data_IF_394404530400
#
_entry.id   IF_394404530400
#
_cell.length_a   1.000
_cell.length_b   1.000
_cell.length_c   1.000
_cell.angle_alpha   90.00
_cell.angle_beta   90.00
_cell.angle_gamma   90.00
#
_symmetry.space_group_name_H-M   'P 1'
#
loop_
_entity.id
_entity.type
_entity.pdbx_description
1 polymer ?
#
# COMPACT_ATOMS: atom_id res chain seq x y z
N UNK A 1 24.22 11.82 6.71
CA UNK A 1 23.84 12.85 5.67
C UNK A 1 22.60 13.39 5.87
N UNK A 2 22.71 15.14 5.58
CA UNK A 2 21.41 15.84 5.67
C UNK A 2 21.10 15.76 4.29
N UNK A 3 19.92 15.05 3.90
CA UNK A 3 19.26 15.58 2.45
C UNK A 3 18.52 16.53 3.03
N UNK A 4 19.27 17.95 2.13
CA UNK A 4 19.39 19.09 2.03
C UNK A 4 17.98 18.96 1.16
N UNK A 5 16.64 20.08 1.21
CA UNK A 5 15.88 19.61 -0.50
C UNK A 5 16.34 20.28 -1.87
N UNK A 6 16.28 19.21 -2.82
CA UNK A 6 17.19 20.67 -4.18
C UNK A 6 16.16 21.55 -4.29
N UNK A 7 16.41 22.70 -3.98
CA UNK A 7 15.75 23.50 -4.94
C UNK A 7 15.05 23.44 -6.24
N UNK A 8 13.83 23.79 -5.88
CA UNK A 8 12.57 23.70 -6.74
C UNK A 8 13.00 23.91 -8.37
N UNK A 9 13.95 25.10 -8.81
CA UNK A 9 14.64 25.53 -10.30
C UNK A 9 15.06 24.40 -10.67
N UNK A 10 16.38 23.74 -9.49
CA UNK A 10 17.42 22.49 -9.85
C UNK A 10 16.15 21.04 -9.89
N UNK A 11 15.37 20.37 -9.24
CA UNK A 11 14.29 19.75 -9.61
C UNK A 11 13.67 20.10 -10.56
N UNK A 12 13.60 20.69 -11.16
CA UNK A 12 12.47 21.26 -12.40
C UNK A 12 13.56 21.10 -13.87
N UNK A 13 14.84 21.52 -13.94
CA UNK A 13 15.30 21.20 -14.51
C UNK A 13 15.58 19.83 -14.91
N UNK A 14 16.34 19.08 -13.61
CA UNK A 14 16.81 17.67 -14.07
C UNK A 14 15.31 16.98 -14.31
N UNK A 15 14.50 16.88 -13.48
CA UNK A 15 13.06 16.24 -14.14
C UNK A 15 12.56 16.59 -15.72
N UNK A 16 12.69 17.58 -16.14
CA UNK A 16 12.92 18.08 -17.31
C UNK A 16 13.19 17.35 -18.58
N UNK A 17 14.79 16.57 -17.69
CA UNK A 17 15.66 15.71 -18.64
C UNK A 17 15.10 14.29 -18.89
N UNK A 18 13.98 13.77 -17.82
CA UNK A 18 13.37 12.79 -17.65
C UNK A 18 12.26 12.84 -19.41
N UNK A 19 12.42 11.49 -20.23
CA UNK A 19 11.22 11.37 -21.45
C UNK A 19 9.78 10.73 -21.10
N UNK A 20 9.77 9.90 -20.00
CA UNK A 20 8.45 9.13 -19.35
C UNK A 20 7.93 10.52 -18.60
N UNK A 21 6.68 10.73 -19.12
CA UNK A 21 5.74 11.71 -18.03
C UNK A 21 5.26 10.72 -16.82
N UNK A 22 5.43 9.47 -16.45
CA UNK A 22 5.06 9.20 -15.21
C UNK A 22 6.51 9.33 -14.26
N UNK A 23 7.82 8.67 -14.91
CA UNK A 23 8.98 8.99 -14.22
C UNK A 23 9.20 10.69 -13.47
N UNK A 24 8.85 11.19 -14.79
CA UNK A 24 9.50 12.74 -14.38
C UNK A 24 8.50 13.10 -13.30
N UNK A 25 7.30 12.80 -13.45
CA UNK A 25 6.07 13.16 -11.88
C UNK A 25 6.77 12.29 -10.92
N UNK A 26 7.05 11.24 -10.52
CA UNK A 26 7.50 11.10 -9.72
C UNK A 26 8.69 11.48 -9.25
N UNK A 27 9.49 11.52 -10.04
CA UNK A 27 10.82 11.98 -10.03
C UNK A 27 10.72 13.54 -9.39
N UNK A 28 10.00 14.42 -9.68
CA UNK A 28 9.64 15.67 -9.61
C UNK A 28 9.32 15.66 -7.76
N UNK A 29 8.54 14.72 -7.66
CA UNK A 29 7.98 14.34 -6.68
C UNK A 29 9.08 14.00 -5.31
N UNK A 30 9.65 13.62 -5.46
CA UNK A 30 10.73 12.96 -4.86
C UNK A 30 11.68 13.83 -4.15
N UNK A 31 12.01 14.90 -5.34
CA UNK A 31 12.98 15.54 -5.60
C UNK A 31 12.19 16.75 -4.52
N UNK A 32 11.32 17.24 -4.28
CA UNK A 32 10.85 18.48 -3.54
C UNK A 32 9.71 18.38 -2.62
N UNK A 33 9.99 16.96 -1.97
CA UNK A 33 9.66 16.14 -0.92
C UNK A 33 10.35 16.90 0.39
N UNK A 34 9.95 17.15 1.26
CA UNK A 34 11.02 18.05 2.72
C UNK A 34 11.26 16.35 3.44
N UNK A 35 12.39 15.78 3.41
CA UNK A 35 12.72 14.48 3.32
C UNK A 35 12.92 14.49 4.58
N UNK A 36 13.73 15.82 5.39
CA UNK A 36 14.58 15.59 6.19
C UNK A 36 13.40 15.76 7.34
N UNK A 37 12.19 16.45 7.06
CA UNK A 37 10.85 16.48 8.07
C UNK A 37 10.16 14.93 7.91
N UNK A 38 9.99 13.87 7.23
CA UNK A 38 9.88 12.57 7.29
C UNK A 38 10.40 11.34 7.96
N UNK A 39 12.36 12.09 7.43
CA UNK A 39 13.16 11.30 8.68
C UNK A 39 12.82 11.66 9.77
N UNK A 40 13.20 13.12 10.38
CA UNK A 40 12.77 13.26 11.87
C UNK A 40 11.37 12.64 12.50
N UNK A 41 10.30 12.70 11.79
CA UNK A 41 8.89 12.09 11.87
C UNK A 41 9.41 10.21 12.27
N UNK A 42 9.76 9.84 11.19
CA UNK A 42 10.29 8.32 11.55
C UNK A 42 11.06 8.17 12.80
N UNK A 43 12.29 8.34 12.99
CA UNK A 43 13.07 8.56 13.99
C UNK A 43 12.30 8.32 14.90
N UNK A 44 11.14 9.39 15.36
CA UNK A 44 10.46 9.64 16.46
C UNK A 44 9.50 8.41 17.08
N UNK A 45 9.06 7.67 15.63
CA UNK A 45 7.41 6.68 15.64
C UNK A 45 8.11 5.13 15.71
N UNK A 46 9.78 5.09 15.53
CA UNK A 46 10.47 3.91 15.70
C UNK A 46 11.37 3.82 16.86
N UNK A 47 11.48 2.70 17.54
CA UNK A 47 12.48 2.35 18.65
C UNK A 47 14.18 2.16 18.11
N UNK A 48 14.10 1.92 16.80
CA UNK A 48 15.68 1.28 16.70
C UNK A 48 16.16 2.50 15.81
N UNK A 49 17.56 2.10 15.53
CA UNK A 49 18.48 3.29 14.45
C UNK A 49 17.95 3.26 13.49
N UNK A 50 17.47 4.51 12.41
CA UNK A 50 17.26 4.61 10.88
C UNK A 50 18.90 3.60 10.31
N UNK A 51 18.77 2.92 9.60
CA UNK A 51 20.07 2.30 8.98
C UNK A 51 19.86 2.05 7.42
N UNK A 52 18.62 1.92 6.83
CA UNK A 52 18.38 1.68 5.98
C UNK A 52 17.11 2.91 5.27
N UNK A 53 17.06 3.40 4.19
CA UNK A 53 15.91 3.97 3.59
C UNK A 53 15.91 3.41 2.47
N UNK A 54 14.47 3.31 1.80
CA UNK A 54 14.04 2.94 0.70
C UNK A 54 12.87 3.63 0.46
N UNK A 55 12.71 4.64 -0.88
CA UNK A 55 11.90 5.67 -1.16
C UNK A 55 11.05 4.94 -2.53
N UNK A 56 9.68 5.13 -2.20
CA UNK A 56 8.91 4.68 -3.36
C UNK A 56 7.52 6.25 -3.32
N UNK A 57 7.71 6.22 -4.55
CA UNK A 57 6.27 7.50 -4.92
C UNK A 57 4.96 6.18 -5.47
N UNK A 58 4.12 6.58 -4.38
CA UNK A 58 2.90 5.96 -4.64
C UNK A 58 2.35 6.25 -6.57
N UNK A 59 1.24 5.29 -6.51
CA UNK A 59 0.55 5.74 -7.35
C UNK A 59 -0.15 6.68 -7.89
N UNK A 60 0.31 7.58 -9.42
CA UNK A 60 -0.42 8.91 -9.42
C UNK A 60 0.44 10.12 -8.67
N UNK A 61 1.28 9.91 -7.96
CA UNK A 61 1.91 10.67 -6.83
C UNK A 61 0.94 11.08 -5.90
N UNK A 62 0.44 9.94 -4.93
CA UNK A 62 -1.12 10.38 -4.05
C UNK A 62 -0.30 10.47 -2.79
N UNK A 63 0.62 9.53 -2.61
CA UNK A 63 1.61 9.60 -1.27
C UNK A 63 2.89 9.45 -1.63
N UNK A 64 3.84 9.70 -0.72
CA UNK A 64 5.15 9.30 -0.53
C UNK A 64 5.66 8.12 0.39
N UNK A 65 6.18 7.31 0.10
CA UNK A 65 6.22 5.50 1.01
C UNK A 65 7.84 6.06 0.69
N UNK A 66 7.81 5.22 2.56
CA UNK A 66 9.51 5.76 3.02
C UNK A 66 9.49 4.44 3.44
N UNK A 67 10.13 3.19 3.17
CA UNK A 67 10.97 1.71 3.98
C UNK A 67 12.04 1.88 4.25
N UNK A 68 12.01 1.54 5.79
CA UNK A 68 12.46 1.87 6.82
C UNK A 68 13.51 0.45 7.48
N UNK A 69 14.45 0.42 7.56
CA UNK A 69 15.30 -0.79 8.01
C UNK A 69 14.83 -2.70 7.40
N UNK A 70 14.09 -2.53 6.30
CA UNK A 70 13.29 -3.60 5.77
C UNK A 70 12.45 -4.12 6.63
N UNK A 71 11.98 -2.98 7.46
CA UNK A 71 11.29 -3.61 8.83
C UNK A 71 9.49 -2.80 8.82
N UNK A 72 9.35 -1.85 8.43
CA UNK A 72 8.66 -0.63 8.53
C UNK A 72 8.46 0.00 6.87
N UNK A 73 6.96 0.28 6.80
CA UNK A 73 6.48 1.37 5.97
C UNK A 73 5.89 2.52 6.33
N UNK A 74 6.23 3.99 6.02
CA UNK A 74 5.63 4.84 6.66
C UNK A 74 5.00 5.32 4.88
N UNK A 75 3.83 5.76 4.89
CA UNK A 75 3.00 6.02 3.42
C UNK A 75 2.62 7.32 3.96
N UNK A 76 3.19 8.61 4.04
CA UNK A 76 2.90 10.04 3.84
C UNK A 76 2.25 10.81 2.66
N UNK A 77 0.70 11.38 2.78
CA UNK A 77 -0.12 11.63 1.60
C UNK A 77 0.49 12.92 1.30
N UNK A 78 0.56 12.98 0.23
CA UNK A 78 1.53 14.29 -0.82
C UNK A 78 -0.25 15.16 -1.32
N UNK A 79 -1.07 14.25 -1.33
CA UNK A 79 -2.44 15.77 -1.61
C UNK A 79 -3.40 16.09 -0.61
N UNK A 80 -3.87 17.08 -0.79
CA UNK A 80 -4.66 17.45 0.20
C UNK A 80 -6.12 17.17 -0.02
N UNK A 81 -6.54 16.46 -0.63
CA UNK A 81 -7.43 15.94 -1.06
C UNK A 81 -7.94 15.06 0.46
N UNK A 82 -9.00 14.04 0.05
CA UNK A 82 -9.91 13.08 0.80
C UNK A 82 -8.80 12.18 1.80
N UNK A 83 -7.41 12.34 1.60
CA UNK A 83 -6.30 11.26 2.08
C UNK A 83 -6.57 10.46 3.57
N UNK A 84 -7.15 11.22 4.24
CA UNK A 84 -7.47 11.26 5.79
C UNK A 84 -8.31 10.62 6.02
N UNK A 85 -9.23 10.90 5.06
CA UNK A 85 -10.48 9.51 5.24
C UNK A 85 -10.34 8.51 4.39
N UNK A 86 -9.66 8.58 3.56
CA UNK A 86 -8.92 6.69 2.72
C UNK A 86 -8.24 6.43 4.20
N UNK A 87 -7.29 6.99 4.55
CA UNK A 87 -6.58 6.62 5.36
C UNK A 87 -7.68 5.84 7.06
N UNK A 88 -8.45 6.56 7.00
CA UNK A 88 -9.50 6.10 8.80
C UNK A 88 -9.93 4.62 7.80
N UNK A 89 -10.56 4.90 6.97
CA UNK A 89 -11.46 3.81 6.02
C UNK A 89 -10.54 2.78 6.23
N UNK A 90 -9.41 2.41 5.56
CA UNK A 90 -8.54 1.41 5.50
C UNK A 90 -8.25 0.90 6.78
N UNK A 91 -7.78 1.58 7.48
CA UNK A 91 -7.64 1.10 9.17
C UNK A 91 -8.56 0.42 9.46
N UNK A 92 -10.16 0.94 9.17
CA UNK A 92 -11.40 0.02 9.66
C UNK A 92 -11.29 -0.76 8.99
N UNK A 93 -11.32 -0.93 7.95
CA UNK A 93 -11.39 -2.59 6.92
C UNK A 93 -10.34 -3.22 7.22
N UNK A 94 -9.28 -3.05 7.25
CA UNK A 94 -8.37 -4.06 8.24
C UNK A 94 -8.22 -4.84 9.09
N UNK A 95 -8.84 -3.65 10.48
CA UNK A 95 -9.21 -3.89 11.30
C UNK A 95 -10.53 -5.27 11.70
N UNK A 96 -10.93 -4.76 10.51
CA UNK A 96 -12.47 -5.58 10.57
C UNK A 96 -11.99 -7.33 9.61
N UNK A 97 -11.62 -7.07 8.42
CA UNK A 97 -11.07 -8.20 7.86
C UNK A 97 -10.20 -9.17 8.33
N UNK A 98 -8.71 -8.11 8.86
CA UNK A 98 -7.68 -9.05 9.00
C UNK A 98 -7.79 -10.49 9.72
N UNK A 99 -8.76 -10.68 11.14
CA UNK A 99 -8.95 -11.85 11.77
C UNK A 99 -10.05 -12.54 10.94
N UNK A 100 -10.29 -12.41 9.88
CA UNK A 100 -11.75 -13.15 9.27
C UNK A 100 -10.09 -13.90 7.98
N UNK A 101 -9.31 -13.06 7.30
CA UNK A 101 -8.60 -13.31 6.26
C UNK A 101 -7.72 -14.84 6.64
N UNK A 102 -7.66 -15.71 5.58
CA UNK A 102 -6.69 -16.94 5.88
C UNK A 102 -5.27 -16.51 5.21
N UNK A 103 -5.43 -15.07 4.68
CA UNK A 103 -3.68 -14.50 4.41
C UNK A 103 -3.40 -13.24 5.35
N UNK A 104 -2.56 -13.29 5.67
CA UNK A 104 -2.18 -12.07 6.52
C UNK A 104 -2.47 -10.71 5.87
N UNK A 105 -2.62 -9.92 6.34
CA UNK A 105 -2.91 -8.69 6.42
C UNK A 105 -2.26 -7.76 7.41
N UNK A 106 -0.78 -7.05 6.71
CA UNK A 106 -0.48 -6.07 7.96
C UNK A 106 -1.43 -5.03 8.26
N UNK A 107 -1.60 -5.24 9.86
CA UNK A 107 -2.17 -3.75 11.01
C UNK A 107 -1.70 -2.62 10.26
N UNK A 108 -2.75 -2.04 10.32
CA UNK A 108 -2.07 -0.23 9.88
C UNK A 108 -2.32 0.69 11.02
N UNK A 109 -0.85 1.21 11.62
CA UNK A 109 -1.45 2.28 12.73
C UNK A 109 -1.41 3.30 11.70
N UNK A 110 -2.24 4.54 12.30
CA UNK A 110 -2.34 6.42 11.98
C UNK A 110 -1.75 6.66 13.36
N UNK A 111 -0.69 7.63 12.55
CA UNK A 111 0.26 8.70 12.49
C UNK A 111 -0.20 10.54 12.72
N UNK A 112 0.03 11.11 13.15
CA UNK A 112 -0.16 11.96 12.69
C UNK A 112 1.07 13.04 12.64
N UNK A 113 1.75 14.02 11.37
CA UNK A 113 2.40 14.62 10.93
C UNK A 113 1.79 15.91 11.00
N UNK A 114 2.28 17.35 11.67
CA UNK A 114 1.46 18.69 10.78
C UNK A 114 0.07 18.67 10.50
N UNK A 115 -1.02 17.89 11.31
CA UNK A 115 -2.36 17.72 11.09
C UNK A 115 -2.88 16.38 9.99
N UNK A 116 -1.97 15.78 9.32
CA UNK A 116 -2.18 14.81 8.26
C UNK A 116 -2.16 13.41 8.94
N UNK A 117 -2.79 12.56 8.39
CA UNK A 117 -2.62 11.22 8.92
C UNK A 117 -1.74 10.56 8.00
N UNK A 118 -1.10 9.91 8.97
CA UNK A 118 0.64 9.20 8.27
C UNK A 118 -0.01 7.61 8.21
N UNK A 119 0.39 6.42 7.60
CA UNK A 119 0.15 5.51 7.61
C UNK A 119 1.62 4.74 7.92
N UNK A 120 1.76 3.82 9.09
CA UNK A 120 3.11 2.94 9.37
C UNK A 120 2.54 1.58 9.27
N UNK A 121 2.97 0.71 8.48
CA UNK A 121 2.66 -1.02 8.22
C UNK A 121 4.38 -1.40 8.87
N UNK A 122 3.76 -2.76 8.48
CA UNK A 122 5.42 -3.57 8.73
C UNK A 122 5.84 -4.03 7.95
N UNK A 123 7.14 -4.40 6.85
CA UNK A 123 7.31 -4.43 6.08
C UNK A 123 7.39 -5.92 5.38
N UNK A 124 6.78 -5.82 4.17
CA UNK A 124 6.50 -7.93 4.20
C UNK A 124 7.73 -8.27 3.71
N UNK A 125 7.86 -8.80 3.59
CA UNK A 125 9.65 -9.56 2.56
C UNK A 125 8.54 -10.57 1.60
N UNK A 126 9.10 -10.18 0.23
CA UNK A 126 8.38 -11.08 -0.38
C UNK A 126 8.49 -10.19 -2.13
N UNK A 127 7.85 -10.47 -3.40
CA UNK A 127 7.63 -9.58 -4.20
C UNK A 127 6.01 -9.99 -4.31
N UNK A 128 5.32 -8.64 -5.09
CA UNK A 128 4.27 -9.13 -5.90
C UNK A 128 3.96 -10.19 -6.92
N UNK A 129 2.95 -9.81 -7.30
CA UNK A 129 2.26 -10.86 -8.66
C UNK A 129 3.26 -10.50 -9.61
N UNK A 130 3.19 -8.89 -10.05
CA UNK A 130 4.05 -8.40 -10.97
C UNK A 130 4.75 -8.37 -11.02
N UNK A 131 5.39 -8.40 -9.97
CA UNK A 131 7.16 -8.32 -9.95
C UNK A 131 7.68 -10.00 -9.71
N UNK A 132 6.34 -10.94 -9.72
CA UNK A 132 7.30 -12.47 -9.83
C UNK A 132 7.11 -12.66 -11.25
N UNK A 133 8.48 -13.50 -11.58
CA UNK A 133 8.49 -13.78 -13.05
C UNK A 133 7.41 -14.83 -13.48
N UNK A 134 6.96 -14.26 -15.26
CA UNK A 134 5.98 -14.94 -15.12
C UNK A 134 5.50 -16.49 -15.47
N UNK A 135 7.37 -17.04 -15.77
CA UNK A 135 7.34 -18.17 -15.53
C UNK A 135 7.34 -19.39 -14.60
N UNK A 136 7.61 -18.72 -13.20
CA UNK A 136 7.38 -18.83 -11.57
C UNK A 136 5.79 -18.93 -11.27
N UNK A 137 5.28 -17.83 -11.92
CA UNK A 137 3.53 -18.18 -11.87
C UNK A 137 3.14 -19.18 -12.67
N UNK A 138 3.40 -19.01 -13.66
CA UNK A 138 2.67 -19.99 -14.90
C UNK A 138 2.98 -21.54 -14.18
N UNK A 139 4.27 -21.33 -13.61
CA UNK A 139 4.90 -22.96 -13.02
C UNK A 139 4.03 -23.48 -11.68
N UNK A 140 3.82 -22.35 -11.11
CA UNK A 140 2.93 -22.67 -9.99
C UNK A 140 1.54 -22.27 -9.71
N UNK A 141 0.80 -22.00 -11.12
CA UNK A 141 -0.44 -21.35 -11.00
C UNK A 141 -1.75 -21.66 -10.28
N UNK A 142 -1.50 -23.25 -10.22
CA UNK A 142 -2.56 -24.49 -9.34
C UNK A 142 -2.80 -23.54 -8.24
N UNK A 143 -1.49 -23.75 -7.82
CA UNK A 143 -1.24 -22.85 -6.03
C UNK A 143 -1.39 -21.95 -5.76
N UNK A 144 -1.46 -21.05 -6.59
CA UNK A 144 -1.66 -19.56 -6.48
C UNK A 144 -2.86 -19.21 -6.84
N UNK A 145 -3.52 -19.51 -7.42
CA UNK A 145 -5.10 -19.56 -8.16
C UNK A 145 -5.84 -20.01 -6.70
N UNK A 146 -5.52 -20.99 -6.11
CA UNK A 146 -5.93 -21.48 -5.01
C UNK A 146 -5.96 -21.07 -4.14
N UNK A 147 -5.07 -20.43 -3.18
CA UNK A 147 -4.93 -19.44 -2.32
C UNK A 147 -5.10 -18.31 -2.28
N UNK A 148 -5.74 -17.54 -3.40
CA UNK A 148 -5.92 -16.11 -4.31
C UNK A 148 -7.36 -16.51 -3.80
N UNK A 149 -8.22 -17.56 -4.81
CA UNK A 149 -9.94 -17.86 -4.91
C UNK A 149 -10.29 -17.60 -3.20
N UNK A 150 -9.43 -18.67 -2.34
CA UNK A 150 -10.22 -18.83 -1.26
C UNK A 150 -9.99 -17.89 -0.19
N UNK A 151 -8.82 -16.84 -0.24
CA UNK A 151 -8.94 -15.29 0.13
C UNK A 151 -10.17 -14.42 -0.76
N UNK A 152 -10.09 -14.83 -1.55
CA UNK A 152 -11.31 -13.76 -2.26
C UNK A 152 -12.65 -14.09 -1.35
N UNK A 153 -13.02 -15.65 -1.46
CA UNK A 153 -14.00 -16.27 -1.05
C UNK A 153 -14.07 -16.03 -0.25
N UNK A 154 -13.15 -15.69 1.43
CA UNK A 154 -13.71 -15.77 2.42
C UNK A 154 -13.89 -14.20 2.93
N UNK A 155 -12.77 -13.72 2.47
CA UNK A 155 -12.84 -11.87 2.18
C UNK A 155 -14.52 -11.39 1.74
N UNK A 156 -14.96 -11.75 0.89
CA UNK A 156 -15.98 -11.37 -0.25
C UNK A 156 -17.27 -11.85 0.60
N UNK A 157 -17.11 -12.88 1.06
CA UNK A 157 -18.38 -13.35 1.86
C UNK A 157 -18.60 -12.80 3.34
N UNK A 158 -17.52 -12.30 4.06
CA UNK A 158 -17.77 -11.58 5.25
C UNK A 158 -18.31 -10.43 5.55
N UNK A 159 -19.26 -10.64 6.25
CA UNK A 159 -19.82 -9.49 7.07
C UNK A 159 -19.75 -9.20 8.59
N UNK A 160 -18.83 -8.30 8.39
CA UNK A 160 -18.13 -7.64 9.98
C UNK A 160 -18.66 -6.39 9.76
N UNK A 161 -19.66 -6.46 11.62
CA UNK A 161 -20.38 -5.66 11.70
C UNK A 161 -19.87 -4.12 12.05
N UNK A 162 -18.42 -3.81 12.04
CA UNK A 162 -17.82 -2.71 12.07
C UNK A 162 -17.86 -1.89 10.49
N UNK A 163 -17.97 -2.71 9.88
CA UNK A 163 -17.84 -1.94 8.41
C UNK A 163 -18.89 -1.79 7.34
N UNK A 164 -20.01 -2.16 8.31
CA UNK A 164 -21.57 -2.32 7.46
C UNK A 164 -21.85 -1.20 6.67
N UNK A 165 -21.45 0.05 7.62
CA UNK A 165 -22.20 1.68 7.23
C UNK A 165 -21.14 1.91 5.66
N UNK A 166 -20.00 1.10 5.66
CA UNK A 166 -19.12 1.37 4.28
C UNK A 166 -19.34 0.77 3.31
N UNK A 167 -20.43 0.06 3.26
CA UNK A 167 -21.27 -0.48 2.21
C UNK A 167 -22.03 0.22 1.43
N UNK A 168 -21.85 0.30 -0.24
CA UNK A 168 -23.10 1.03 -0.68
C UNK A 168 -24.40 0.88 -0.78
N UNK A 169 -25.58 1.29 -1.29
CA UNK A 169 -26.54 1.00 -1.21
C UNK A 169 -26.94 -0.12 -2.15
N UNK A 170 -26.01 -0.31 -3.32
CA UNK A 170 -25.66 -0.98 -4.63
C UNK A 170 -26.72 -2.78 -4.58
N UNK A 171 -27.10 -3.52 -5.16
CA UNK A 171 -27.46 -4.10 -5.15
C UNK A 171 -26.70 -5.30 -6.01
N UNK A 172 -26.19 -6.49 -5.61
CA UNK A 172 -25.34 -7.25 -6.18
C UNK A 172 -26.06 -7.69 -7.98
N UNK A 173 -25.38 -8.23 -8.82
CA UNK A 173 -25.61 -8.18 -10.14
C UNK A 173 -25.61 -9.65 -9.85
N UNK A 174 -26.95 -10.63 -10.99
CA UNK A 174 -26.91 -11.77 -10.67
C UNK A 174 -25.50 -12.29 -11.07
N UNK A 175 -25.47 -13.73 -10.54
CA UNK A 175 -23.85 -14.75 -10.79
C UNK A 175 -22.44 -14.04 -10.25
N UNK A 176 -22.60 -12.96 -9.88
CA UNK A 176 -21.32 -12.60 -9.43
C UNK A 176 -21.45 -12.37 -7.89
N UNK A 177 -20.11 -12.64 -7.20
CA UNK A 177 -19.64 -12.47 -5.67
C UNK A 177 -19.62 -11.15 -5.22
N UNK A 178 -20.63 -10.67 -4.56
CA UNK A 178 -20.94 -9.35 -3.88
C UNK A 178 -20.23 -9.05 -2.56
N UNK A 179 -19.06 -8.15 -1.75
CA UNK A 179 -18.71 -8.72 -1.11
C UNK A 179 -17.73 -7.84 -1.22
N UNK A 180 -16.61 -7.95 -0.06
CA UNK A 180 -15.78 -6.91 0.13
C UNK A 180 -14.27 -7.71 -0.65
N UNK A 181 -14.10 -6.89 -0.84
CA UNK A 181 -12.56 -6.90 -2.11
C UNK A 181 -11.58 -6.02 -2.21
N UNK A 182 -10.47 -6.21 -1.93
CA UNK A 182 -9.24 -5.27 -1.84
C UNK A 182 -8.96 -4.91 -2.99
N UNK A 183 -9.38 -4.58 -4.27
CA UNK A 183 -9.74 -4.17 -5.59
C UNK A 183 -7.95 -4.02 -6.81
N UNK A 184 -6.67 -4.47 -5.76
CA UNK A 184 -5.65 -4.69 -6.69
C UNK A 184 -5.10 -6.24 -6.47
N UNK A 185 -4.85 -7.08 -7.25
CA UNK A 185 -4.51 -8.39 -7.05
C UNK A 185 -3.17 -8.49 -7.68
N UNK A 186 -2.92 -7.95 -8.53
CA UNK A 186 -1.55 -7.62 -9.40
C UNK A 186 -0.28 -7.19 -8.38
N UNK A 187 -0.66 -5.98 -7.82
CA UNK A 187 0.33 -5.66 -7.38
C UNK A 187 0.25 -5.33 -6.08
N UNK A 188 -0.92 -5.79 -5.18
CA UNK A 188 -0.93 -5.94 -3.41
C UNK A 188 -0.47 -7.65 -2.82
N UNK A 189 -0.74 -8.26 -3.67
CA UNK A 189 -0.40 -9.64 -3.11
C UNK A 189 0.53 -10.15 -3.38
N UNK A 190 1.02 -10.34 -2.16
CA UNK A 190 2.87 -10.39 -1.52
C UNK A 190 3.08 -11.99 -1.94
N UNK A 191 4.19 -12.22 -2.55
CA UNK A 191 4.56 -13.76 -2.93
C UNK A 191 5.98 -13.97 -2.20
N UNK A 192 5.70 -15.08 -1.37
CA UNK A 192 7.34 -15.56 -1.38
C UNK A 192 8.14 -16.62 -2.39
N UNK A 193 8.93 -15.84 -3.18
CA UNK A 193 9.75 -16.79 -4.39
C UNK A 193 9.88 -17.71 -3.97
N UNK A 194 10.27 -18.22 -2.66
CA UNK A 194 10.76 -20.01 -2.41
C UNK A 194 9.63 -21.14 -2.26
N UNK A 195 8.60 -20.41 -1.63
CA UNK A 195 7.81 -21.34 -1.62
C UNK A 195 6.47 -21.23 -2.47
N UNK A 196 7.03 -20.05 -3.09
CA UNK A 196 5.47 -19.66 -3.93
C UNK A 196 4.30 -19.75 -2.99
N UNK A 197 3.90 -19.21 -2.04
CA UNK A 197 3.24 -19.45 -1.11
C UNK A 197 2.40 -16.90 -1.11
N UNK A 198 1.07 -17.26 -0.87
CA UNK A 198 0.36 -15.92 -1.31
C UNK A 198 1.00 -15.25 0.40
N UNK A 199 1.80 -14.72 0.96
CA UNK A 199 2.29 -14.56 2.37
C UNK A 199 1.74 -13.17 3.08
N UNK A 200 1.06 -11.93 2.58
CA UNK A 200 0.43 -11.13 2.51
C UNK A 200 -0.81 -10.32 1.20
N UNK A 201 -1.24 -9.34 1.99
CA UNK A 201 -2.13 -8.45 1.21
C UNK A 201 -2.30 -7.34 1.72
N UNK A 202 -1.27 -6.31 0.85
CA UNK A 202 -1.35 -5.40 1.16
C UNK A 202 -1.96 -3.73 0.10
N UNK A 203 -1.73 -3.10 1.19
CA UNK A 203 -2.30 -1.71 0.55
C UNK A 203 -3.88 -1.78 0.42
N UNK A 204 -4.68 -1.50 1.34
CA UNK A 204 -6.28 -1.84 1.15
C UNK A 204 -7.34 -0.21 1.39
N UNK A 205 -6.02 0.46 1.16
CA UNK A 205 -7.12 2.15 0.87
C UNK A 205 -8.03 2.32 -0.37
N UNK A 206 -7.66 1.23 -1.63
CA UNK A 206 -9.04 0.91 -2.87
C UNK A 206 -9.87 -0.08 -2.38
N UNK A 207 -9.80 -0.75 -1.14
CA UNK A 207 -10.36 -1.88 -0.74
C UNK A 207 -12.18 -1.21 -0.79
N UNK A 208 -12.90 -1.96 -1.35
CA UNK A 208 -14.07 -1.59 -1.22
C UNK A 208 -15.40 -3.13 -1.09
N UNK A 209 -16.50 -2.83 -1.41
CA UNK A 209 -17.63 -3.85 -1.02
C UNK A 209 -18.75 -3.33 -2.65
N UNK A 210 -18.27 -4.81 -3.03
CA UNK A 210 -18.92 -4.54 -4.69
C UNK A 210 -18.75 -6.15 -5.38
N UNK A 211 -19.03 -5.78 -6.51
CA UNK A 211 -18.67 -7.08 -8.12
C UNK A 211 -17.29 -6.79 -8.14
#
# INVERSE_FOLDING_TARGET
MLFTSVPHFLSNIICGLIPDKARRKKARVMMNSPMAIQVQFIRRNIDEPIRRLKTFVGYQARSLIIGVNDKWIFKFPLRRDNSDELAQREVRIVNALSPLSPIYIPPVQILKLRGRLVRKYEFVRGKTLRQTSPDLILKHKTKLARQIANFLYVVGTSDPAQIRDLKPSASARPGFLFGWSQGDVCDNFMIDTETMNVIAIIDWEDAHFGD
#
